data_IF_597211022926
#
_entry.id   IF_597211022926
#
_cell.length_a   1.000
_cell.length_b   1.000
_cell.length_c   1.000
_cell.angle_alpha   90.00
_cell.angle_beta   90.00
_cell.angle_gamma   90.00
#
_symmetry.space_group_name_H-M   'P 1'
#
loop_
_entity.id
_entity.type
_entity.pdbx_description
1 polymer ?
#
# COMPACT_ATOMS: atom_id res chain seq x y z
N UNK A 1 -49.85 35.68 5.97
CA UNK A 1 -49.49 34.29 6.41
C UNK A 1 -49.30 33.68 5.15
N UNK A 2 -48.11 32.96 4.88
CA UNK A 2 -47.46 32.09 3.69
C UNK A 2 -47.03 31.08 4.80
N UNK A 3 -47.73 29.95 4.77
CA UNK A 3 -46.92 28.19 5.20
C UNK A 3 -46.12 28.40 3.99
N UNK A 4 -44.50 28.09 4.29
CA UNK A 4 -43.77 27.14 3.73
C UNK A 4 -43.71 25.54 3.79
N UNK A 5 -44.14 24.50 2.84
CA UNK A 5 -43.81 23.12 3.74
C UNK A 5 -42.63 23.31 3.25
N UNK A 6 -41.94 22.07 4.22
CA UNK A 6 -40.93 21.03 4.25
C UNK A 6 -40.21 20.45 2.74
N UNK A 7 -39.42 21.03 1.97
CA UNK A 7 -38.76 20.42 1.30
C UNK A 7 -38.14 18.89 1.55
N UNK A 8 -38.54 17.96 0.44
CA UNK A 8 -38.38 16.81 0.47
C UNK A 8 -37.01 16.48 0.75
N UNK A 9 -36.66 16.09 1.44
CA UNK A 9 -35.39 14.76 1.73
C UNK A 9 -35.58 14.02 0.71
N UNK A 10 -34.42 14.10 -0.34
CA UNK A 10 -34.32 12.84 -1.33
C UNK A 10 -33.56 12.07 -0.98
N UNK A 11 -34.26 11.11 -0.75
CA UNK A 11 -33.66 9.30 -0.54
C UNK A 11 -31.91 9.33 -1.30
N UNK A 12 -30.95 8.42 -0.87
CA UNK A 12 -30.20 8.88 -1.57
C UNK A 12 -30.67 7.10 -2.56
N UNK A 13 -30.51 7.29 -3.75
CA UNK A 13 -30.80 5.57 -4.07
C UNK A 13 -30.19 4.83 -3.79
N UNK A 14 -30.74 3.65 -3.65
CA UNK A 14 -30.22 2.68 -2.70
C UNK A 14 -29.01 1.78 -4.09
N UNK A 15 -27.86 1.10 -3.47
CA UNK A 15 -26.96 0.66 -4.11
C UNK A 15 -27.47 -0.45 -5.29
N UNK A 16 -27.23 -0.18 -6.88
CA UNK A 16 -27.48 -1.05 -7.73
C UNK A 16 -26.74 -2.28 -7.74
N UNK A 17 -27.76 -3.84 -7.30
CA UNK A 17 -26.59 -5.00 -7.40
C UNK A 17 -25.86 -4.79 -9.15
N UNK A 18 -25.58 -4.43 -9.96
CA UNK A 18 -25.02 -3.99 -10.66
C UNK A 18 -23.29 -4.01 -9.76
N UNK A 19 -22.38 -5.06 -10.66
CA UNK A 19 -21.21 -5.10 -10.06
C UNK A 19 -20.39 -3.90 -10.14
N UNK A 20 -19.28 -3.32 -9.62
CA UNK A 20 -18.61 -2.32 -9.77
C UNK A 20 -17.67 -2.42 -11.10
N UNK A 21 -17.49 -1.49 -12.12
CA UNK A 21 -16.24 -1.69 -13.16
C UNK A 21 -15.20 -2.29 -12.89
N UNK A 22 -14.29 -2.09 -11.93
CA UNK A 22 -13.61 -3.11 -11.52
C UNK A 22 -13.18 -4.68 -11.19
N UNK A 23 -14.73 -5.06 -11.01
CA UNK A 23 -15.12 -6.17 -11.41
C UNK A 23 -15.82 -7.16 -12.44
N UNK A 24 -16.33 -6.43 -13.36
CA UNK A 24 -17.08 -6.01 -14.66
C UNK A 24 -15.52 -6.27 -15.84
N UNK A 25 -14.69 -5.65 -15.40
CA UNK A 25 -13.41 -5.95 -16.40
C UNK A 25 -12.14 -5.76 -15.76
N UNK A 26 -11.93 -6.88 -14.51
CA UNK A 26 -10.83 -7.42 -13.86
C UNK A 26 -9.59 -7.22 -14.85
N UNK A 27 -9.45 -7.75 -16.03
CA UNK A 27 -8.25 -7.64 -16.83
C UNK A 27 -8.11 -6.08 -17.21
N UNK A 28 -8.25 -5.44 -17.33
CA UNK A 28 -7.69 -3.73 -17.31
C UNK A 28 -7.43 -2.87 -16.21
N UNK A 29 -8.40 -3.57 -14.83
CA UNK A 29 -8.01 -3.34 -13.83
C UNK A 29 -6.66 -3.97 -13.22
N UNK A 30 -6.04 -4.62 -13.94
CA UNK A 30 -5.01 -5.66 -13.46
C UNK A 30 -3.86 -5.53 -15.04
N UNK A 31 -3.80 -3.98 -15.68
CA UNK A 31 -3.18 -4.16 -16.36
C UNK A 31 -1.54 -3.68 -15.78
N UNK A 32 -0.40 -3.66 -15.88
CA UNK A 32 1.00 -3.73 -15.74
C UNK A 32 1.36 -1.76 -15.43
N UNK A 33 0.31 -1.29 -16.21
CA UNK A 33 1.22 0.19 -16.34
C UNK A 33 -0.06 0.99 -14.95
N UNK A 34 -0.87 0.34 -14.86
CA UNK A 34 -1.44 0.80 -13.57
C UNK A 34 -1.35 0.06 -12.13
N UNK A 35 -0.32 -0.79 -12.12
CA UNK A 35 0.20 -1.60 -11.10
C UNK A 35 1.20 -0.46 -10.60
N UNK A 36 2.27 -0.61 -12.07
CA UNK A 36 3.67 0.25 -11.69
C UNK A 36 3.63 1.15 -12.96
N UNK A 37 3.25 2.17 -12.58
CA UNK A 37 3.11 3.90 -12.93
C UNK A 37 4.86 3.74 -13.65
N UNK A 38 4.75 3.99 -15.20
CA UNK A 38 6.11 4.26 -15.25
C UNK A 38 6.34 5.45 -14.84
N UNK A 39 8.01 6.15 -14.47
CA UNK A 39 8.17 7.28 -14.48
C UNK A 39 8.36 8.11 -15.56
N UNK A 40 7.71 9.20 -15.71
CA UNK A 40 8.25 9.92 -16.56
C UNK A 40 9.22 10.17 -17.35
N UNK A 41 10.22 10.65 -16.89
CA UNK A 41 11.63 10.73 -17.37
C UNK A 41 12.64 9.56 -17.81
N UNK A 42 12.11 8.46 -17.59
CA UNK A 42 12.71 7.47 -18.30
C UNK A 42 11.64 6.80 -19.28
N UNK A 43 10.62 6.97 -19.52
CA UNK A 43 9.81 6.33 -20.73
C UNK A 43 9.79 7.62 -22.14
N UNK A 44 9.16 6.98 -23.26
CA UNK A 44 8.73 8.03 -24.23
C UNK A 44 7.70 8.41 -23.87
N UNK A 45 7.31 9.38 -24.63
CA UNK A 45 6.08 10.41 -24.44
C UNK A 45 5.13 9.77 -25.20
N UNK A 46 4.84 8.58 -26.26
CA UNK A 46 4.45 7.79 -26.33
C UNK A 46 3.50 6.82 -25.07
N UNK A 47 4.54 6.04 -24.40
CA UNK A 47 4.20 5.03 -23.64
C UNK A 47 3.66 6.17 -22.26
N UNK A 48 3.86 7.14 -22.29
CA UNK A 48 3.50 8.17 -21.04
C UNK A 48 2.07 8.45 -21.16
N UNK A 49 1.94 8.54 -22.57
CA UNK A 49 0.10 9.02 -23.04
C UNK A 49 -0.73 8.16 -23.08
N UNK A 50 -0.16 6.70 -23.79
CA UNK A 50 -1.06 5.00 -23.10
C UNK A 50 -1.02 5.60 -21.54
N UNK A 51 -0.14 5.49 -21.03
CA UNK A 51 -0.31 5.74 -19.46
C UNK A 51 -1.30 6.38 -19.01
N UNK A 52 -1.28 7.71 -19.34
CA UNK A 52 -2.45 8.59 -19.17
C UNK A 52 -3.97 8.43 -19.75
N UNK A 53 -3.91 8.05 -21.00
CA UNK A 53 -5.32 7.58 -21.78
C UNK A 53 -5.95 6.44 -20.53
N UNK A 54 -5.31 5.12 -20.40
CA UNK A 54 -5.54 4.48 -19.47
C UNK A 54 -5.81 4.42 -18.34
N UNK A 55 -5.16 5.35 -17.30
CA UNK A 55 -5.47 5.85 -15.99
C UNK A 55 -6.56 6.60 -16.04
N UNK A 56 -6.98 8.06 -17.38
CA UNK A 56 -7.95 8.13 -17.08
C UNK A 56 -9.82 7.57 -17.62
N UNK A 57 -9.58 6.62 -18.34
CA UNK A 57 -10.33 5.69 -18.79
C UNK A 57 -11.22 4.91 -17.39
N UNK A 58 -10.21 3.96 -16.58
CA UNK A 58 -10.08 3.51 -15.65
C UNK A 58 -10.82 4.23 -14.25
N UNK A 59 -10.13 5.62 -14.43
CA UNK A 59 -10.37 6.26 -13.04
C UNK A 59 -11.91 7.06 -13.54
N UNK A 60 -12.27 7.91 -14.87
CA UNK A 60 -13.57 7.47 -15.01
C UNK A 60 -14.69 6.63 -14.58
N UNK A 61 -14.73 5.84 -14.83
CA UNK A 61 -15.35 4.08 -14.09
C UNK A 61 -15.08 3.92 -12.53
N UNK A 62 -13.73 4.22 -11.97
CA UNK A 62 -14.25 4.30 -11.61
C UNK A 62 -15.15 5.03 -10.32
N UNK A 63 -14.56 6.52 -10.60
CA UNK A 63 -15.27 7.74 -9.87
C UNK A 63 -17.06 7.75 -9.96
N UNK A 64 -17.49 6.71 -10.66
CA UNK A 64 -18.76 6.24 -11.03
C UNK A 64 -19.65 5.33 -9.96
N UNK A 65 -18.59 4.83 -8.91
CA UNK A 65 -18.75 3.21 -8.22
C UNK A 65 -19.38 4.17 -7.13
N UNK A 66 -20.45 3.68 -6.71
CA UNK A 66 -21.14 3.48 -5.30
C UNK A 66 -20.37 3.32 -4.37
N UNK A 67 -19.18 2.44 -4.52
CA UNK A 67 -18.08 2.11 -3.53
C UNK A 67 -16.77 2.98 -3.07
N UNK A 68 -16.54 3.91 -4.18
CA UNK A 68 -15.90 4.65 -3.86
C UNK A 68 -14.91 5.13 -2.81
N UNK A 69 -16.08 5.66 -1.60
CA UNK A 69 -15.43 6.21 -0.74
C UNK A 69 -15.21 5.44 0.20
N UNK A 70 -15.65 3.92 0.16
CA UNK A 70 -15.15 2.90 1.48
C UNK A 70 -14.04 2.62 0.83
N UNK A 71 -13.84 1.95 -0.71
CA UNK A 71 -12.90 1.57 -0.85
C UNK A 71 -11.33 2.20 -0.62
N UNK A 72 -11.95 3.56 -1.11
CA UNK A 72 -10.65 4.95 -1.29
C UNK A 72 -10.02 4.21 0.29
N UNK A 73 -11.32 5.02 1.38
CA UNK A 73 -10.47 4.44 2.91
C UNK A 73 -10.33 3.09 3.02
N UNK A 74 -10.80 2.40 3.07
CA UNK A 74 -10.12 0.86 3.39
C UNK A 74 -9.04 0.74 2.87
N UNK A 75 -8.67 0.89 1.46
CA UNK A 75 -7.13 0.75 0.56
C UNK A 75 -6.20 1.90 1.09
N UNK A 76 -6.80 3.09 1.49
CA UNK A 76 -5.80 3.79 2.29
C UNK A 76 -5.24 3.35 3.52
N UNK A 77 -6.58 3.57 4.37
CA UNK A 77 -6.14 3.33 6.15
C UNK A 77 -5.84 1.88 6.63
N UNK A 78 -6.85 0.78 5.97
CA UNK A 78 -6.87 -0.48 6.59
C UNK A 78 -5.90 -1.80 5.62
N UNK A 79 -6.04 -1.61 4.53
CA UNK A 79 -5.51 -3.04 3.94
C UNK A 79 -4.68 -1.95 2.70
N UNK A 80 -3.26 -2.70 2.93
CA UNK A 80 -2.30 -2.91 1.10
C UNK A 80 -2.79 -3.60 0.24
N UNK A 81 -3.82 -3.24 -0.60
CA UNK A 81 -4.02 -3.89 -1.89
C UNK A 81 -2.97 -3.82 -3.09
N UNK A 82 -2.20 -4.92 -3.71
CA UNK A 82 -1.63 -4.29 -5.10
C UNK A 82 -2.62 -3.80 -6.14
N UNK A 83 -2.65 -3.34 -6.83
CA UNK A 83 -2.94 -2.66 -8.02
C UNK A 83 -3.57 -1.38 -8.05
N UNK A 84 -4.47 -1.26 -9.17
CA UNK A 84 -5.72 0.00 -9.47
C UNK A 84 -6.98 -0.39 -8.28
N UNK A 85 -6.74 0.59 -7.52
CA UNK A 85 -7.87 0.31 -6.34
C UNK A 85 -8.69 1.85 -5.76
N UNK A 86 -9.99 1.98 -5.49
CA UNK A 86 -10.50 3.45 -4.81
C UNK A 86 -9.87 4.48 -5.54
N UNK A 87 -9.68 4.14 -7.18
CA UNK A 87 -9.66 5.57 -7.71
C UNK A 87 -7.99 6.13 -7.83
N UNK A 88 -7.10 5.06 -7.27
CA UNK A 88 -6.16 5.30 -7.19
C UNK A 88 -4.94 4.39 -7.11
N UNK A 89 -3.82 4.42 -7.96
CA UNK A 89 -2.31 3.79 -8.10
C UNK A 89 -1.31 3.48 -7.05
N UNK A 90 -0.69 2.17 -6.86
CA UNK A 90 -0.32 2.25 -5.54
C UNK A 90 0.47 2.99 -5.18
N UNK A 91 1.33 4.21 -6.20
CA UNK A 91 2.16 5.07 -5.79
C UNK A 91 1.31 6.13 -5.18
N UNK A 92 0.00 6.27 -5.86
CA UNK A 92 -0.91 7.95 -4.82
C UNK A 92 -0.81 6.98 -3.83
N UNK A 93 -1.92 5.89 -3.39
CA UNK A 93 -2.08 5.47 -2.35
C UNK A 93 -0.83 5.46 -1.15
N UNK A 94 0.12 5.29 -1.73
CA UNK A 94 1.31 5.39 -1.02
C UNK A 94 2.18 7.33 -0.73
N UNK A 95 1.58 8.06 -1.20
CA UNK A 95 1.64 9.22 -1.47
C UNK A 95 0.58 9.92 0.22
N UNK A 96 -0.85 9.51 0.06
CA UNK A 96 -1.49 9.72 0.78
C UNK A 96 -1.37 9.13 1.92
N UNK A 97 -1.01 7.83 2.22
CA UNK A 97 -0.36 7.63 3.65
C UNK A 97 0.31 8.27 4.23
N UNK A 98 1.53 8.80 2.83
CA UNK A 98 2.68 9.48 3.54
C UNK A 98 2.17 10.88 4.08
N UNK A 99 1.35 11.42 3.42
CA UNK A 99 0.60 12.73 3.62
C UNK A 99 0.02 12.92 5.22
N UNK A 100 -0.84 11.50 5.35
CA UNK A 100 -1.71 10.99 6.81
C UNK A 100 -0.87 10.41 7.65
N UNK A 101 0.24 10.01 7.90
CA UNK A 101 1.08 9.22 8.11
C UNK A 101 0.79 8.02 8.96
N UNK A 102 0.05 7.24 7.95
CA UNK A 102 -0.54 6.16 8.12
C UNK A 102 0.97 4.85 7.52
N UNK A 103 0.72 3.83 8.49
CA UNK A 103 1.47 2.66 8.06
C UNK A 103 0.55 1.68 8.00
N UNK A 104 0.25 1.54 6.96
CA UNK A 104 -0.29 -0.09 6.34
C UNK A 104 1.24 -1.17 6.32
N UNK A 105 0.49 -2.35 6.85
CA UNK A 105 1.52 -3.60 6.16
C UNK A 105 1.09 -4.11 5.08
N UNK A 106 1.82 -4.43 4.41
CA UNK A 106 1.45 -4.97 2.94
C UNK A 106 1.55 -6.49 3.69
N UNK A 107 0.25 -7.32 3.51
CA UNK A 107 0.08 -8.36 3.12
C UNK A 107 0.66 -9.50 2.21
N UNK A 108 2.11 -10.04 3.21
CA UNK A 108 2.98 -10.91 2.36
C UNK A 108 2.42 -11.95 2.16
N UNK A 109 1.42 -12.00 0.79
CA UNK A 109 0.91 -13.13 0.44
C UNK A 109 1.67 -14.80 0.51
N UNK A 110 2.94 -14.73 0.37
CA UNK A 110 4.16 -15.46 0.30
C UNK A 110 4.40 -15.99 1.76
N UNK A 111 4.47 -15.46 3.27
CA UNK A 111 3.88 -15.93 4.04
C UNK A 111 2.72 -16.58 4.48
N UNK A 112 1.64 -15.61 3.70
CA UNK A 112 0.05 -16.25 4.00
C UNK A 112 0.08 -17.57 3.32
N UNK A 113 0.84 -17.91 2.24
CA UNK A 113 0.46 -19.21 0.96
C UNK A 113 1.37 -20.07 1.66
N UNK A 114 2.52 -20.28 3.08
CA UNK A 114 3.41 -20.73 2.81
C UNK A 114 4.38 -21.30 2.38
N UNK A 115 4.83 -20.73 1.29
CA UNK A 115 5.38 -21.43 -0.07
C UNK A 115 6.75 -21.08 0.51
N UNK A 116 7.35 -22.00 0.90
CA UNK A 116 9.04 -22.28 0.99
C UNK A 116 9.63 -22.20 -0.58
N UNK A 117 9.87 -21.43 -1.54
CA UNK A 117 10.35 -21.33 -3.08
C UNK A 117 12.00 -21.43 -1.91
N UNK A 118 12.30 -22.79 -2.64
CA UNK A 118 14.28 -22.99 -2.46
C UNK A 118 14.90 -22.30 -3.35
N UNK A 119 15.98 -21.00 -3.03
CA UNK A 119 16.49 -19.85 -3.32
C UNK A 119 15.58 -18.30 -2.73
N UNK A 120 15.27 -18.28 -1.59
CA UNK A 120 14.76 -17.24 -1.19
C UNK A 120 16.65 -16.61 -0.51
N UNK A 121 16.72 -15.22 -1.36
CA UNK A 121 17.63 -14.80 -0.04
C UNK A 121 17.37 -14.78 1.15
N UNK A 122 18.03 -14.89 2.05
CA UNK A 122 17.80 -14.99 3.90
C UNK A 122 17.25 -13.56 4.07
N UNK A 123 16.20 -14.06 4.49
CA UNK A 123 15.49 -12.62 5.28
C UNK A 123 16.12 -12.32 6.87
N UNK A 124 16.24 -11.15 6.95
CA UNK A 124 16.70 -10.77 8.15
C UNK A 124 15.70 -11.31 9.35
N UNK A 125 14.71 -10.83 9.66
CA UNK A 125 14.12 -11.59 10.55
C UNK A 125 14.44 -12.97 10.69
N UNK A 126 14.69 -13.62 10.07
CA UNK A 126 14.65 -15.45 9.67
C UNK A 126 16.33 -15.38 10.58
N UNK A 127 17.18 -14.30 10.78
CA UNK A 127 18.14 -14.30 11.22
C UNK A 127 18.31 -14.43 12.42
N UNK A 128 17.68 -13.10 12.98
CA UNK A 128 17.30 -12.83 14.31
C UNK A 128 16.54 -13.88 15.23
N UNK A 129 15.61 -14.23 14.40
CA UNK A 129 14.50 -15.55 15.09
C UNK A 129 15.79 -16.40 15.32
N UNK A 130 16.58 -17.02 14.56
CA UNK A 130 17.47 -18.03 14.76
C UNK A 130 18.46 -17.72 15.73
N UNK A 131 18.73 -16.59 15.68
CA UNK A 131 20.10 -16.11 16.84
C UNK A 131 18.76 -16.27 18.33
N UNK A 132 17.71 -15.64 18.40
CA UNK A 132 17.10 -16.15 19.28
C UNK A 132 16.37 -17.05 19.75
N UNK A 133 16.15 -17.93 18.77
CA UNK A 133 16.22 -19.95 19.34
C UNK A 133 17.56 -20.24 20.14
N UNK A 134 18.58 -20.12 19.30
CA UNK A 134 20.02 -20.05 19.43
C UNK A 134 21.21 -19.41 20.18
N UNK A 135 20.71 -18.56 21.45
CA UNK A 135 21.55 -17.63 22.05
C UNK A 135 22.91 -17.82 21.92
N UNK A 136 23.25 -19.51 22.60
CA UNK A 136 24.60 -19.85 22.58
C UNK A 136 25.36 -20.51 21.45
N UNK A 137 24.96 -20.54 20.43
CA UNK A 137 25.71 -20.44 18.71
C UNK A 137 26.58 -19.72 18.70
N UNK A 138 27.50 -19.84 18.18
CA UNK A 138 28.50 -18.94 17.43
C UNK A 138 27.97 -18.91 16.10
N UNK A 139 28.58 -17.48 15.28
CA UNK A 139 27.90 -16.82 14.15
C UNK A 139 28.57 -17.73 13.07
N UNK A 140 29.14 -18.90 13.02
CA UNK A 140 29.63 -19.98 12.27
C UNK A 140 28.45 -21.19 12.35
N UNK A 141 27.99 -21.40 13.18
CA UNK A 141 27.04 -22.73 13.90
C UNK A 141 25.44 -21.78 13.42
N UNK A 142 25.38 -20.66 13.58
CA UNK A 142 24.41 -19.63 12.72
C UNK A 142 24.45 -20.23 11.16
N UNK A 143 25.50 -19.66 10.63
CA UNK A 143 25.89 -19.71 9.10
C UNK A 143 25.37 -21.17 9.01
N UNK A 144 25.80 -22.35 9.10
CA UNK A 144 25.44 -23.46 8.88
C UNK A 144 24.25 -23.94 8.58
N UNK A 145 23.14 -23.63 10.24
CA UNK A 145 21.88 -23.65 10.24
C UNK A 145 21.23 -22.79 9.15
N UNK A 146 21.43 -21.55 8.57
CA UNK A 146 20.96 -21.02 7.63
C UNK A 146 21.20 -21.34 6.40
N UNK A 147 22.49 -22.20 6.18
CA UNK A 147 22.96 -22.78 4.88
C UNK A 147 23.51 -21.20 4.01
N UNK A 148 24.19 -20.05 4.95
CA UNK A 148 25.01 -19.00 3.90
C UNK A 148 25.79 -18.89 4.78
N UNK A 149 26.77 -17.81 4.24
CA UNK A 149 27.84 -17.22 4.75
C UNK A 149 27.77 -16.40 5.67
N UNK A 150 29.24 -16.64 6.82
CA UNK A 150 29.64 -16.09 7.43
C UNK A 150 29.02 -14.54 8.01
N UNK A 151 29.57 -13.80 6.51
CA UNK A 151 29.34 -12.66 6.25
C UNK A 151 27.94 -11.78 5.88
N UNK A 152 26.35 -12.95 5.67
CA UNK A 152 25.39 -12.60 6.02
C UNK A 152 25.25 -12.48 7.10
N UNK A 153 25.26 -13.29 7.66
CA UNK A 153 25.01 -13.27 9.54
C UNK A 153 25.69 -12.26 10.17
N UNK A 154 26.64 -11.76 9.99
CA UNK A 154 26.98 -10.81 10.51
C UNK A 154 26.96 -9.22 10.45
N UNK A 155 26.52 -9.18 8.66
CA UNK A 155 25.76 -8.53 8.41
C UNK A 155 24.65 -7.81 8.37
N UNK A 156 23.59 -8.60 9.04
CA UNK A 156 22.21 -9.00 9.31
C UNK A 156 22.35 -8.28 10.71
N UNK A 157 22.79 -9.34 11.60
CA UNK A 157 23.22 -8.80 13.36
C UNK A 157 24.20 -7.37 14.08
N UNK A 158 24.63 -7.26 12.68
CA UNK A 158 24.92 -5.48 12.89
C UNK A 158 23.96 -4.58 12.37
N UNK A 159 23.06 -4.62 11.93
CA UNK A 159 22.04 -4.29 10.82
C UNK A 159 21.23 -4.13 12.07
N UNK A 160 20.92 -5.17 12.83
CA UNK A 160 20.14 -5.24 13.61
C UNK A 160 20.55 -4.58 15.28
N UNK A 161 22.03 -4.91 15.92
CA UNK A 161 22.25 -3.88 16.54
C UNK A 161 22.56 -2.04 16.04
N UNK A 162 22.78 -1.94 15.00
CA UNK A 162 22.74 -0.36 14.44
C UNK A 162 21.02 0.01 14.35
N UNK A 163 20.28 -0.65 13.77
CA UNK A 163 18.85 -0.51 14.44
C UNK A 163 18.39 -0.16 15.99
N UNK A 164 19.06 -1.23 17.17
CA UNK A 164 18.54 -1.17 18.30
C UNK A 164 19.29 0.09 18.98
N UNK A 165 20.36 0.35 18.50
CA UNK A 165 21.14 1.64 18.77
C UNK A 165 20.57 3.49 18.24
N UNK A 166 20.23 3.28 16.73
CA UNK A 166 19.43 4.21 15.51
C UNK A 166 17.96 4.42 16.68
N UNK A 167 17.39 3.19 16.88
CA UNK A 167 16.24 3.26 17.44
C UNK A 167 16.10 4.18 19.01
N UNK A 168 17.45 4.22 19.75
CA UNK A 168 17.37 5.28 20.97
C UNK A 168 18.16 6.60 20.32
N UNK A 169 18.64 6.83 19.73
CA UNK A 169 18.85 7.73 19.02
C UNK A 169 18.68 9.03 17.92
N UNK A 170 17.29 7.91 17.06
CA UNK A 170 16.67 8.85 16.28
C UNK A 170 15.47 7.58 15.83
N UNK A 171 14.51 7.84 16.40
CA UNK A 171 13.22 7.43 16.76
C UNK A 171 12.84 8.51 16.00
N UNK A 172 12.49 9.08 14.56
CA UNK A 172 11.60 9.76 14.16
C UNK A 172 10.38 9.55 14.62
N UNK A 173 9.25 10.27 15.08
CA UNK A 173 8.33 9.94 16.53
C UNK A 173 7.39 9.22 15.46
N UNK A 174 7.02 8.12 15.16
CA UNK A 174 6.18 7.02 14.84
C UNK A 174 5.06 7.47 16.10
N UNK A 175 4.26 8.43 15.33
CA UNK A 175 2.86 8.98 16.11
C UNK A 175 2.27 7.91 16.87
N UNK A 176 2.75 7.10 17.52
CA UNK A 176 2.07 6.43 18.48
C UNK A 176 0.72 7.07 19.03
N UNK A 177 -0.67 7.47 18.50
CA UNK A 177 -1.82 7.93 18.75
C UNK A 177 -2.07 8.97 17.23
N UNK A 178 -1.56 8.39 16.55
CA UNK A 178 -2.09 9.19 15.35
C UNK A 178 -3.75 8.91 14.74
N UNK A 179 -4.58 9.68 15.62
CA UNK A 179 -5.86 9.40 15.23
C UNK A 179 -6.38 8.68 13.92
N UNK A 180 -7.01 8.05 14.10
CA UNK A 180 -7.21 7.20 12.62
C UNK A 180 -7.88 8.43 11.51
N UNK A 181 -7.29 8.34 10.75
CA UNK A 181 -7.72 9.45 9.99
C UNK A 181 -9.17 9.66 9.67
N UNK A 182 -9.74 10.31 9.45
CA UNK A 182 -11.41 10.89 9.16
C UNK A 182 -11.75 10.62 7.59
N UNK A 183 -12.84 9.82 6.90
CA UNK A 183 -12.99 9.86 5.55
C UNK A 183 -12.31 10.76 4.85
N UNK A 184 -13.02 12.31 5.47
CA UNK A 184 -12.35 13.38 5.03
C UNK A 184 -11.46 14.10 4.68
N UNK A 185 -10.50 13.40 5.61
CA UNK A 185 -9.06 13.98 5.80
C UNK A 185 -8.22 13.08 4.69
N UNK A 186 -8.97 11.75 4.57
CA UNK A 186 -8.22 10.87 2.89
C UNK A 186 -8.67 11.65 2.05
N UNK A 187 -9.76 11.96 1.64
CA UNK A 187 -10.61 12.68 0.79
C UNK A 187 -9.81 13.94 0.23
N UNK A 188 -9.59 14.58 1.21
CA UNK A 188 -8.46 15.99 1.12
C UNK A 188 -7.23 15.66 0.69
N UNK A 189 -7.07 14.16 1.27
CA UNK A 189 -5.66 14.65 0.87
C UNK A 189 -5.25 13.42 -0.76
N UNK A 190 -6.66 12.67 -1.34
CA UNK A 190 -6.73 12.23 -1.93
C UNK A 190 -6.49 13.33 -3.51
N UNK A 191 -7.77 14.32 -3.18
CA UNK A 191 -7.74 15.31 -3.54
C UNK A 191 -6.52 15.94 -4.05
N UNK A 192 -5.58 16.73 -2.89
CA UNK A 192 -4.36 17.02 -3.11
C UNK A 192 -3.36 16.49 -4.04
N UNK A 193 -3.54 14.68 -3.88
CA UNK A 193 -2.41 14.35 -4.47
C UNK A 193 -2.67 13.93 -6.11
N UNK A 194 -3.80 13.43 -6.13
CA UNK A 194 -4.36 13.31 -7.68
C UNK A 194 -4.10 14.40 -8.82
N UNK A 195 -4.49 15.54 -7.99
CA UNK A 195 -4.78 16.41 -8.60
C UNK A 195 -3.30 17.07 -9.07
N UNK A 196 -1.98 17.10 -8.04
CA UNK A 196 -1.28 17.33 -8.74
C UNK A 196 -0.30 16.23 -9.73
N UNK A 197 -0.56 15.31 -9.92
CA UNK A 197 -0.16 14.42 -10.96
C UNK A 197 -0.79 14.44 -11.97
N UNK A 198 -1.72 15.46 -12.32
CA UNK A 198 -2.69 15.56 -13.99
C UNK A 198 -1.80 16.66 -14.92
#
# INVERSE_FOLDING_TARGET
MRVALPGAASTPPAPSDALPACAQHPTVYAQELLESPPVQSKVTKAVWAEYREQLDTVRAACAACPLLVDCLYRSVVQVDVAGYVGCTTPRERRLIRRALGVSVATEDLDDAAGVRIEGRPLDHATVLATRGAYPDDTFEQLALRLECSLSTVKRHLRRARKETSDGITRAKPVRAGAEVPTVDAVLDAFDSIVEDDR
#
